data_IF_001635422200
#
_entry.id   IF_001635422200
#
_cell.length_a   1.000
_cell.length_b   1.000
_cell.length_c   1.000
_cell.angle_alpha   90.00
_cell.angle_beta   90.00
_cell.angle_gamma   90.00
#
_symmetry.space_group_name_H-M   'P 1'
#
loop_
_entity.id
_entity.type
_entity.pdbx_description
1 polymer ?
#
# COMPACT_ATOMS: atom_id res chain seq x y z
N UNK A 1 6.72 -7.11 -67.11
CA UNK A 1 6.03 -5.73 -67.93
C UNK A 1 5.08 -5.31 -67.17
N UNK A 2 5.85 -4.10 -66.72
CA UNK A 2 4.04 -2.73 -66.60
C UNK A 2 3.40 -3.17 -65.60
N UNK A 3 3.19 -2.46 -64.23
CA UNK A 3 3.58 -0.98 -63.79
C UNK A 3 2.75 -0.56 -62.91
N UNK A 4 3.84 -0.15 -61.53
CA UNK A 4 3.84 1.13 -60.60
C UNK A 4 2.55 2.13 -61.16
N UNK A 5 2.28 2.73 -59.49
CA UNK A 5 2.38 3.77 -58.90
C UNK A 5 2.01 3.82 -57.92
N UNK A 6 2.32 4.65 -56.97
CA UNK A 6 2.45 5.11 -55.62
C UNK A 6 1.84 6.97 -55.39
N UNK A 7 0.73 7.22 -54.62
CA UNK A 7 1.08 8.61 -53.89
C UNK A 7 0.05 8.57 -52.11
N UNK A 8 0.03 8.76 -51.29
CA UNK A 8 0.58 9.53 -50.75
C UNK A 8 0.09 11.17 -50.80
N UNK A 9 -0.86 11.37 -49.50
CA UNK A 9 -1.27 12.71 -49.21
C UNK A 9 -1.48 13.04 -47.82
N UNK A 10 -0.82 14.24 -47.26
CA UNK A 10 -0.23 14.26 -45.66
C UNK A 10 -1.74 15.85 -45.56
N UNK A 11 -2.40 16.21 -44.22
CA UNK A 11 -1.85 17.24 -44.18
C UNK A 11 -3.06 17.26 -42.59
N UNK A 12 -2.26 17.81 -41.29
CA UNK A 12 -2.89 18.55 -40.37
C UNK A 12 -4.37 19.29 -39.71
N UNK A 13 -3.92 18.50 -38.14
CA UNK A 13 -4.38 19.32 -36.96
C UNK A 13 -5.68 20.24 -37.13
N UNK A 14 -6.34 19.88 -36.54
CA UNK A 14 -6.71 20.95 -35.30
C UNK A 14 -7.32 20.49 -33.63
N UNK A 15 -7.14 20.25 -32.56
CA UNK A 15 -7.70 19.89 -31.57
C UNK A 15 -8.90 20.85 -30.97
N UNK A 16 -9.48 20.50 -30.04
CA UNK A 16 -10.34 21.07 -28.89
C UNK A 16 -10.28 20.21 -27.92
N UNK A 17 -9.87 20.72 -26.45
CA UNK A 17 -10.13 20.04 -25.73
C UNK A 17 -11.99 19.59 -24.87
N UNK A 18 -12.13 19.15 -24.30
CA UNK A 18 -13.12 19.13 -22.71
C UNK A 18 -12.53 18.02 -21.86
N UNK A 19 -12.55 18.81 -20.53
CA UNK A 19 -12.09 18.40 -19.33
C UNK A 19 -12.92 17.18 -18.28
N UNK A 20 -11.71 16.48 -17.84
CA UNK A 20 -12.08 16.30 -16.03
C UNK A 20 -10.58 15.67 -15.74
N UNK A 21 -10.53 16.13 -14.29
CA UNK A 21 -9.70 15.86 -12.94
C UNK A 21 -9.40 13.72 -13.08
N UNK A 22 -8.09 13.26 -12.95
CA UNK A 22 -7.96 12.50 -11.93
C UNK A 22 -6.37 12.57 -11.48
N UNK A 23 -6.22 12.83 -10.31
CA UNK A 23 -4.58 12.98 -9.83
C UNK A 23 -4.15 11.26 -9.37
N UNK A 24 -2.71 11.09 -10.18
CA UNK A 24 -1.79 10.21 -9.96
C UNK A 24 -0.46 10.86 -10.17
N UNK A 25 -0.29 10.83 -9.37
CA UNK A 25 1.95 10.95 -8.90
C UNK A 25 2.76 11.66 -10.11
N UNK A 26 3.51 12.78 -9.57
CA UNK A 26 4.12 13.58 -10.09
C UNK A 26 5.44 13.77 -8.85
N UNK A 27 6.87 13.76 -9.48
CA UNK A 27 7.69 13.51 -8.13
C UNK A 27 8.76 14.57 -7.45
N UNK A 28 9.07 14.49 -7.03
CA UNK A 28 10.29 15.77 -6.19
C UNK A 28 11.24 16.16 -6.50
N UNK A 29 11.61 17.36 -6.23
CA UNK A 29 13.02 18.08 -6.43
C UNK A 29 13.92 18.65 -5.81
N UNK A 30 14.95 18.65 -5.20
CA UNK A 30 15.51 19.03 -4.29
C UNK A 30 15.90 20.44 -4.06
N UNK A 31 16.60 20.91 -3.09
CA UNK A 31 17.75 21.64 -3.09
C UNK A 31 17.09 23.24 -2.58
N UNK A 32 17.87 24.20 -1.81
CA UNK A 32 18.37 24.43 -0.90
C UNK A 32 18.30 25.37 -0.10
N UNK A 33 19.06 25.86 1.06
CA UNK A 33 20.13 26.07 2.09
C UNK A 33 19.85 28.03 1.93
N UNK A 34 19.71 28.12 3.14
CA UNK A 34 19.89 29.71 3.53
C UNK A 34 19.67 30.45 5.03
N UNK A 35 20.24 30.68 5.91
CA UNK A 35 21.49 31.40 6.21
C UNK A 35 20.86 32.98 6.82
N UNK A 36 21.64 32.71 8.29
CA UNK A 36 22.05 34.59 8.92
C UNK A 36 21.02 34.68 10.05
N UNK A 37 21.27 35.54 10.84
CA UNK A 37 22.67 35.76 12.16
C UNK A 37 21.40 36.91 12.99
N UNK A 38 22.25 36.87 14.21
CA UNK A 38 21.82 38.08 15.02
C UNK A 38 22.07 37.65 16.47
N UNK A 39 23.12 37.75 17.36
CA UNK A 39 23.61 38.29 18.43
C UNK A 39 23.21 39.62 18.76
N UNK A 40 23.01 40.13 20.52
CA UNK A 40 23.96 40.08 21.24
C UNK A 40 23.59 40.29 22.84
N UNK A 41 24.50 40.26 23.72
CA UNK A 41 24.02 41.18 25.27
C UNK A 41 23.59 40.75 25.86
N UNK A 42 23.81 40.36 26.87
CA UNK A 42 23.25 40.26 28.21
C UNK A 42 23.99 41.86 29.14
N UNK A 43 23.23 41.87 30.09
CA UNK A 43 24.19 42.57 31.74
C UNK A 43 23.53 42.34 33.02
N UNK A 44 24.11 42.33 33.63
CA UNK A 44 23.56 42.18 35.21
C UNK A 44 23.31 43.09 36.42
N UNK A 45 23.04 42.76 37.71
CA UNK A 45 22.19 43.40 38.28
C UNK A 45 22.98 44.72 39.06
N UNK A 46 22.14 45.16 39.83
CA UNK A 46 21.92 46.19 40.94
C UNK A 46 21.60 45.83 42.31
N UNK A 47 22.55 45.80 43.25
CA UNK A 47 22.09 45.64 44.79
C UNK A 47 22.02 46.69 45.89
N UNK A 48 21.07 47.22 46.42
CA UNK A 48 20.83 48.19 47.34
C UNK A 48 21.28 49.06 47.91
N UNK A 49 21.49 49.98 48.78
CA UNK A 49 22.28 50.86 49.80
C UNK A 49 21.59 51.89 50.64
N UNK A 50 21.37 52.16 51.90
CA UNK A 50 21.16 53.20 52.40
C UNK A 50 20.67 52.89 53.70
N UNK A 51 21.40 53.14 54.55
CA UNK A 51 22.45 54.19 55.64
C UNK A 51 21.60 53.91 56.89
N UNK A 52 22.29 53.99 58.02
CA UNK A 52 22.22 54.25 59.01
C UNK A 52 21.61 55.57 59.56
N UNK A 53 20.95 56.17 60.71
CA UNK A 53 21.42 55.73 61.95
C UNK A 53 20.63 56.74 63.22
N UNK A 54 20.46 55.59 64.25
CA UNK A 54 20.15 56.81 65.57
C UNK A 54 19.45 57.32 66.34
N UNK A 55 18.67 56.30 67.56
CA UNK A 55 18.37 57.21 68.65
C UNK A 55 17.19 56.24 69.38
N UNK A 56 17.01 55.97 70.70
CA UNK A 56 17.75 56.52 71.75
C UNK A 56 17.42 55.72 72.99
N UNK A 57 17.84 55.49 74.15
CA UNK A 57 17.70 54.67 74.76
C UNK A 57 16.01 54.32 76.03
N UNK A 58 16.04 52.95 75.83
CA UNK A 58 15.54 52.75 77.63
C UNK A 58 15.76 51.07 77.46
N UNK A 59 17.13 50.97 78.46
CA UNK A 59 17.66 49.85 79.11
C UNK A 59 16.49 49.36 79.76
N UNK A 60 15.54 48.01 79.51
CA UNK A 60 15.55 46.80 80.55
C UNK A 60 16.31 45.78 79.55
N UNK A 61 17.39 45.73 81.12
CA UNK A 61 18.19 44.56 80.96
C UNK A 61 17.68 42.95 80.47
N UNK A 62 18.22 42.67 79.31
CA UNK A 62 17.37 41.55 78.91
C UNK A 62 17.63 40.70 79.96
N UNK A 63 16.11 39.83 80.13
CA UNK A 63 16.42 38.78 81.52
C UNK A 63 17.04 37.46 80.56
N UNK A 64 18.36 36.94 81.46
CA UNK A 64 18.83 35.51 81.05
C UNK A 64 17.14 34.65 81.35
N UNK A 65 17.33 34.48 80.02
CA UNK A 65 16.50 33.09 79.51
C UNK A 65 17.00 32.49 80.18
N UNK A 66 15.51 31.62 81.21
CA UNK A 66 16.22 30.61 81.99
C UNK A 66 16.36 29.29 81.06
N UNK A 67 16.61 27.97 81.29
CA UNK A 67 16.93 26.70 80.31
C UNK A 67 16.15 26.06 79.45
N UNK A 68 14.74 26.52 80.36
CA UNK A 68 13.85 25.56 79.52
C UNK A 68 13.15 27.18 78.41
N UNK A 69 13.57 28.53 78.41
CA UNK A 69 12.86 29.46 77.49
C UNK A 69 13.99 29.54 76.57
N UNK A 70 15.15 28.84 76.79
CA UNK A 70 16.45 28.31 75.51
C UNK A 70 15.79 27.27 74.87
N UNK A 71 15.27 26.16 75.41
CA UNK A 71 14.52 25.12 75.05
C UNK A 71 13.28 25.36 74.21
N UNK A 72 12.60 26.36 74.70
CA UNK A 72 11.44 26.73 73.95
C UNK A 72 11.71 27.41 72.82
N UNK A 73 12.53 28.10 72.73
CA UNK A 73 12.89 29.10 71.83
C UNK A 73 13.76 27.91 70.67
N UNK A 74 14.59 27.58 70.85
CA UNK A 74 15.32 26.45 70.40
C UNK A 74 14.63 25.41 69.38
N UNK A 75 12.86 24.67 70.32
CA UNK A 75 11.90 24.18 69.36
C UNK A 75 11.57 24.97 68.30
N UNK A 76 11.00 26.16 68.89
CA UNK A 76 10.39 26.71 67.88
C UNK A 76 10.95 27.64 66.49
N UNK A 77 12.05 27.68 67.07
CA UNK A 77 13.22 28.38 65.34
C UNK A 77 13.48 26.47 64.73
N UNK A 78 13.41 25.52 65.51
CA UNK A 78 13.43 24.13 64.51
C UNK A 78 12.58 23.62 63.99
N UNK A 79 11.27 24.21 64.82
CA UNK A 79 9.56 24.12 64.04
C UNK A 79 9.74 24.88 62.79
N UNK A 80 10.45 26.16 62.73
CA UNK A 80 10.04 27.15 61.75
C UNK A 80 11.17 26.49 60.58
N UNK A 81 12.40 26.46 60.92
CA UNK A 81 12.82 25.66 60.03
C UNK A 81 12.50 24.70 59.30
N UNK A 82 11.78 23.20 59.98
CA UNK A 82 11.16 22.96 59.10
C UNK A 82 10.11 22.74 58.23
N UNK A 83 9.21 24.00 58.81
CA UNK A 83 7.86 24.72 58.37
C UNK A 83 8.58 25.49 56.63
N UNK A 84 9.60 25.86 56.87
CA UNK A 84 10.41 26.36 55.97
C UNK A 84 11.15 25.63 54.77
N UNK A 85 11.44 24.33 55.27
CA UNK A 85 12.33 23.50 54.74
C UNK A 85 10.65 22.20 53.92
N UNK A 86 9.58 22.04 54.51
CA UNK A 86 8.46 21.37 53.81
C UNK A 86 7.57 22.69 53.09
N UNK A 87 7.63 23.80 52.93
CA UNK A 87 6.83 24.57 52.09
C UNK A 87 8.12 25.00 50.58
N UNK A 88 9.27 24.55 50.80
CA UNK A 88 10.22 24.39 49.90
C UNK A 88 9.96 23.48 48.99
N UNK A 89 9.67 22.16 49.86
CA UNK A 89 9.51 21.05 49.57
C UNK A 89 8.33 20.88 48.43
N UNK A 90 7.02 21.44 49.06
CA UNK A 90 6.04 21.26 48.33
C UNK A 90 6.20 22.30 47.24
N UNK A 91 6.35 23.43 46.95
CA UNK A 91 6.62 24.04 46.21
C UNK A 91 7.58 23.81 45.00
N UNK A 92 8.61 22.97 45.03
CA UNK A 92 9.18 22.02 44.19
C UNK A 92 8.75 20.71 43.67
N UNK A 93 7.53 20.60 44.39
CA UNK A 93 6.64 18.96 44.06
C UNK A 93 5.36 19.96 43.09
N UNK A 94 4.40 21.38 43.04
CA UNK A 94 3.87 21.61 42.51
C UNK A 94 4.39 22.17 41.28
N UNK A 95 5.76 22.45 41.46
CA UNK A 95 6.70 23.05 40.10
C UNK A 95 6.83 22.00 38.95
N UNK A 96 7.32 20.75 39.84
CA UNK A 96 7.45 19.46 38.83
C UNK A 96 6.01 18.87 38.33
N UNK A 97 4.81 18.91 39.04
CA UNK A 97 3.81 18.41 38.43
C UNK A 97 3.38 19.50 37.42
N UNK A 98 3.46 20.76 37.44
CA UNK A 98 2.76 21.77 36.64
C UNK A 98 3.94 21.73 35.42
N UNK A 99 5.13 21.29 35.29
CA UNK A 99 6.11 21.03 34.56
C UNK A 99 5.39 19.76 33.94
N UNK A 100 5.73 18.87 34.32
CA UNK A 100 4.99 17.56 33.88
C UNK A 100 3.42 17.80 32.80
N UNK A 101 2.61 18.89 33.29
CA UNK A 101 1.10 19.04 32.86
C UNK A 101 1.58 19.87 31.71
N UNK A 102 2.22 20.97 31.74
CA UNK A 102 2.61 21.40 30.45
C UNK A 102 3.56 20.75 29.49
N UNK A 103 4.46 19.86 30.03
CA UNK A 103 4.65 18.81 28.59
C UNK A 103 3.56 18.18 27.81
N UNK A 104 2.93 17.84 28.99
CA UNK A 104 1.34 17.04 28.31
C UNK A 104 0.82 17.96 27.46
N UNK A 105 0.33 18.74 27.85
CA UNK A 105 -0.42 19.85 27.15
C UNK A 105 0.51 19.77 25.63
N UNK A 106 2.05 20.19 25.67
CA UNK A 106 2.83 20.77 24.75
C UNK A 106 2.62 19.50 23.70
N UNK A 107 2.67 18.31 24.37
CA UNK A 107 2.97 17.35 23.61
C UNK A 107 1.57 16.98 22.87
N UNK A 108 0.49 17.35 23.17
CA UNK A 108 -0.50 16.74 22.52
C UNK A 108 -1.29 18.25 21.59
N UNK A 109 -0.35 19.27 21.81
CA UNK A 109 -0.80 20.18 20.82
C UNK A 109 0.89 20.26 20.10
N UNK A 110 1.87 19.18 19.86
CA UNK A 110 2.13 19.21 18.17
C UNK A 110 1.94 18.42 17.33
N UNK A 111 1.96 19.93 15.96
CA UNK A 111 1.55 19.14 14.89
C UNK A 111 1.30 17.62 14.62
N UNK A 112 0.72 16.64 14.50
CA UNK A 112 0.71 15.41 14.12
C UNK A 112 1.70 15.32 12.54
N UNK A 113 2.57 15.14 12.17
CA UNK A 113 3.20 15.08 10.96
C UNK A 113 2.41 13.27 10.54
N UNK A 114 2.15 13.70 9.09
CA UNK A 114 1.08 12.72 8.44
C UNK A 114 2.55 11.68 8.23
N UNK A 115 2.22 10.39 8.54
CA UNK A 115 3.26 9.50 8.77
C UNK A 115 3.17 9.29 7.01
N UNK A 116 4.47 9.46 6.37
CA UNK A 116 4.44 8.84 5.03
C UNK A 116 4.52 7.06 4.71
N UNK A 117 4.01 6.45 4.49
CA UNK A 117 4.20 5.45 4.13
C UNK A 117 4.32 4.90 2.94
N UNK A 118 5.38 3.71 2.50
CA UNK A 118 5.69 3.52 1.14
C UNK A 118 4.87 2.80 0.82
N UNK A 119 4.67 3.08 -1.03
CA UNK A 119 3.73 2.46 -2.05
C UNK A 119 4.86 1.75 -2.61
N UNK A 120 5.93 1.05 -2.45
CA UNK A 120 7.08 0.02 -2.78
C UNK A 120 6.68 -1.10 -2.18
N UNK A 121 6.11 -2.56 -3.14
CA UNK A 121 6.74 -3.92 -2.43
C UNK A 121 7.11 -3.93 -3.98
N UNK A 122 7.07 -5.62 -3.47
CA UNK A 122 8.15 -6.53 -4.04
C UNK A 122 7.48 -8.25 -3.94
N UNK A 123 7.87 -8.65 -4.94
CA UNK A 123 7.56 -10.57 -4.21
C UNK A 123 9.03 -11.06 -3.50
N UNK A 124 9.90 -10.34 -3.54
CA UNK A 124 11.29 -10.50 -2.94
C UNK A 124 11.46 -10.12 -1.32
N UNK A 125 12.64 -10.74 -0.87
CA UNK A 125 13.18 -9.59 0.64
C UNK A 125 12.36 -8.85 1.10
N UNK A 126 12.86 -7.78 2.00
CA UNK A 126 12.31 -7.24 3.26
C UNK A 126 10.42 -6.56 2.55
N UNK A 127 10.20 -5.89 1.59
CA UNK A 127 8.89 -5.58 0.71
C UNK A 127 8.36 -6.86 0.45
N UNK A 128 8.96 -7.75 0.50
CA UNK A 128 8.05 -8.98 -0.09
C UNK A 128 6.76 -9.37 0.63
N UNK A 129 5.76 -10.60 -0.31
CA UNK A 129 4.44 -10.60 -0.02
C UNK A 129 4.55 -11.06 1.73
N UNK A 130 5.43 -11.55 2.77
CA UNK A 130 5.33 -11.86 4.29
C UNK A 130 5.06 -10.29 5.08
N UNK A 131 5.55 -8.98 4.28
CA UNK A 131 5.76 -8.04 5.02
C UNK A 131 4.49 -6.60 4.13
N UNK A 132 3.93 -7.14 3.16
CA UNK A 132 3.09 -5.99 2.50
C UNK A 132 2.24 -5.53 3.52
N UNK A 133 1.83 -6.46 4.43
CA UNK A 133 0.80 -5.54 5.28
C UNK A 133 1.26 -4.10 6.19
N UNK A 134 2.42 -4.44 6.72
CA UNK A 134 3.04 -3.56 7.31
C UNK A 134 4.02 -2.87 6.84
N UNK A 135 4.15 -3.12 5.59
CA UNK A 135 4.34 -1.51 4.30
C UNK A 135 3.67 -0.27 4.49
N UNK A 136 2.25 -0.53 4.58
CA UNK A 136 1.59 0.60 4.24
C UNK A 136 0.08 -0.31 4.85
N UNK A 137 -0.39 0.60 6.04
CA UNK A 137 -1.64 0.81 6.47
C UNK A 137 -3.05 0.36 6.02
N UNK A 138 -2.85 0.82 4.68
CA UNK A 138 -3.96 0.20 3.51
C UNK A 138 -4.21 -1.37 3.14
N UNK A 139 -2.83 -1.44 3.34
CA UNK A 139 -2.85 -3.06 2.81
C UNK A 139 -2.94 -4.21 4.10
N UNK A 140 -3.38 -3.78 4.76
CA UNK A 140 -3.24 -4.23 6.36
C UNK A 140 -4.05 -5.51 5.92
N UNK A 141 -5.07 -5.89 4.76
CA UNK A 141 -5.88 -7.23 4.30
C UNK A 141 -4.24 -8.14 3.89
N UNK A 142 -3.89 -8.15 3.18
CA UNK A 142 -2.82 -8.41 3.00
C UNK A 142 -2.14 -9.62 4.17
N UNK A 143 -2.53 -9.57 5.52
CA UNK A 143 -1.83 -10.01 6.51
C UNK A 143 -3.25 -10.39 7.23
N UNK A 144 -4.21 -9.36 7.29
CA UNK A 144 -5.53 -9.80 8.85
C UNK A 144 -6.22 -10.00 7.78
N UNK A 145 -6.59 -10.65 6.21
CA UNK A 145 -7.49 -11.21 5.89
C UNK A 145 -7.34 -12.15 6.19
N UNK A 146 -9.06 -13.09 5.76
CA UNK A 146 -8.92 -14.21 6.03
C UNK A 146 -9.89 -14.85 4.80
N UNK A 147 -10.48 -14.33 3.62
CA UNK A 147 -10.57 -14.74 2.59
C UNK A 147 -9.69 -14.42 1.39
N UNK A 148 -8.12 -14.76 1.67
CA UNK A 148 -7.46 -14.33 0.46
C UNK A 148 -6.95 -15.11 -0.26
N UNK A 149 -6.37 -14.52 -1.81
CA UNK A 149 -6.02 -15.68 -2.79
C UNK A 149 -4.43 -15.45 -2.71
N UNK A 150 -3.69 -16.08 -3.53
CA UNK A 150 -4.10 -17.03 -4.24
C UNK A 150 -4.62 -18.46 -2.90
N UNK A 151 -5.17 -19.28 -3.69
CA UNK A 151 -5.58 -21.05 -2.86
C UNK A 151 -5.21 -21.83 -3.94
N UNK A 152 -4.92 -23.35 -2.91
CA UNK A 152 -4.36 -24.37 -3.39
C UNK A 152 -6.17 -25.38 -3.30
N UNK A 153 -6.62 -25.67 -4.22
CA UNK A 153 -7.92 -25.86 -4.83
C UNK A 153 -7.67 -27.49 -4.65
N UNK A 154 -8.35 -28.08 -3.52
CA UNK A 154 -7.95 -29.58 -3.01
C UNK A 154 -9.87 -30.14 -3.36
N UNK A 155 -10.51 -29.73 -2.92
CA UNK A 155 -11.93 -30.26 -2.91
C UNK A 155 -13.17 -29.52 -3.36
N UNK A 156 -13.11 -29.56 -4.91
CA UNK A 156 -14.32 -28.59 -5.56
C UNK A 156 -15.32 -29.72 -5.42
N UNK A 157 -16.45 -28.62 -4.49
CA UNK A 157 -17.93 -29.06 -4.41
C UNK A 157 -18.54 -28.78 -5.90
N UNK A 158 -18.96 -30.67 -6.54
CA UNK A 158 -19.30 -30.11 -7.77
C UNK A 158 -20.64 -29.67 -7.79
N UNK A 159 -21.00 -28.81 -8.20
CA UNK A 159 -22.40 -28.68 -8.27
C UNK A 159 -23.06 -28.12 -9.88
N UNK A 160 -24.18 -27.90 -10.67
CA UNK A 160 -24.46 -27.53 -11.26
C UNK A 160 -24.10 -25.50 -11.33
N UNK A 161 -23.19 -25.09 -11.85
CA UNK A 161 -23.13 -23.98 -11.95
C UNK A 161 -23.09 -23.55 -13.69
N UNK A 162 -24.06 -22.34 -13.68
CA UNK A 162 -24.01 -21.55 -14.82
C UNK A 162 -23.00 -21.36 -15.91
N UNK A 163 -22.66 -21.69 -17.34
CA UNK A 163 -21.93 -21.56 -17.73
C UNK A 163 -21.02 -20.16 -18.46
N UNK A 164 -20.05 -19.54 -17.92
CA UNK A 164 -19.57 -18.40 -18.12
C UNK A 164 -19.54 -18.44 -19.42
N UNK A 165 -20.41 -17.04 -19.85
CA UNK A 165 -21.12 -16.14 -20.93
C UNK A 165 -19.57 -15.57 -21.56
N UNK A 166 -18.54 -15.55 -22.92
CA UNK A 166 -17.89 -15.17 -23.27
C UNK A 166 -18.38 -14.31 -24.45
N UNK A 167 -18.24 -12.72 -24.29
CA UNK A 167 -18.65 -11.45 -25.24
C UNK A 167 -16.85 -10.99 -25.41
N UNK A 168 -16.28 -11.09 -25.97
CA UNK A 168 -14.57 -10.52 -26.73
C UNK A 168 -14.85 -10.40 -28.22
N UNK A 169 -14.31 -9.92 -28.20
CA UNK A 169 -14.16 -9.43 -30.14
C UNK A 169 -12.62 -8.81 -29.78
N UNK A 170 -11.79 -8.11 -31.07
CA UNK A 170 -10.84 -7.80 -31.15
C UNK A 170 -10.93 -6.69 -30.70
N UNK A 171 -10.17 -6.02 -30.18
CA UNK A 171 -10.05 -4.93 -29.29
C UNK A 171 -8.48 -4.14 -29.61
N UNK A 172 -8.06 -3.11 -29.72
CA UNK A 172 -7.24 -2.02 -29.05
C UNK A 172 -6.53 -2.87 -27.38
N UNK A 173 -5.63 -2.65 -27.30
CA UNK A 173 -4.60 -2.83 -26.55
C UNK A 173 -3.40 -1.81 -26.13
N UNK A 174 -2.81 -1.92 -24.63
CA UNK A 174 -1.90 -1.33 -24.65
C UNK A 174 -1.20 -2.71 -23.26
N UNK A 175 0.19 -2.20 -23.63
CA UNK A 175 1.26 -3.41 -22.83
C UNK A 175 2.08 -2.61 -22.12
N UNK A 176 2.01 -2.75 -21.25
CA UNK A 176 2.85 -1.85 -20.05
C UNK A 176 3.88 -3.02 -19.48
N UNK A 177 4.99 -3.01 -19.08
CA UNK A 177 6.10 -3.92 -18.02
C UNK A 177 5.99 -2.70 -16.95
N UNK A 178 4.89 -3.40 -15.70
CA UNK A 178 4.39 -2.49 -14.79
C UNK A 178 5.74 -2.67 -13.66
N UNK A 179 7.04 -2.83 -13.41
CA UNK A 179 7.94 -3.73 -12.84
C UNK A 179 7.60 -5.00 -11.95
N UNK A 180 6.33 -5.18 -12.03
CA UNK A 180 5.87 -6.18 -11.14
C UNK A 180 5.23 -7.63 -11.86
N UNK A 181 4.57 -6.88 -13.31
CA UNK A 181 4.54 -8.33 -14.11
C UNK A 181 4.42 -7.61 -15.67
N UNK A 182 4.26 -7.90 -17.02
CA UNK A 182 3.70 -7.28 -18.12
C UNK A 182 2.05 -7.63 -18.07
N UNK A 183 1.58 -6.06 -17.80
CA UNK A 183 0.00 -6.15 -17.90
C UNK A 183 -0.11 -5.50 -19.25
N UNK A 184 -1.44 -6.22 -19.20
CA UNK A 184 -1.76 -5.94 -20.96
C UNK A 184 -3.63 -4.99 -20.79
N UNK A 185 -4.01 -3.93 -21.23
CA UNK A 185 -4.98 -3.17 -21.25
C UNK A 185 -5.70 -3.20 -22.37
N UNK A 186 -6.85 -3.97 -22.11
CA UNK A 186 -7.96 -4.20 -23.17
C UNK A 186 -9.06 -3.15 -23.71
N UNK A 187 -9.38 -2.50 -24.22
CA UNK A 187 -9.96 -1.63 -25.04
C UNK A 187 -11.48 -2.09 -25.01
N UNK A 188 -12.54 -1.19 -24.33
CA UNK A 188 -13.70 -1.72 -23.79
C UNK A 188 -14.79 -2.58 -24.37
N UNK A 189 -15.41 -2.42 -24.09
CA UNK A 189 -16.58 -3.67 -25.09
C UNK A 189 -16.37 -5.15 -25.40
N UNK A 190 -15.56 -5.88 -24.27
CA UNK A 190 -15.50 -7.25 -23.80
C UNK A 190 -15.87 -7.42 -22.81
N UNK A 191 -16.88 -8.95 -22.34
CA UNK A 191 -17.39 -8.66 -21.01
C UNK A 191 -17.34 -10.65 -21.00
N UNK A 192 -17.54 -10.78 -20.05
CA UNK A 192 -18.06 -12.01 -19.01
C UNK A 192 -19.45 -11.63 -18.35
N UNK A 193 -20.04 -12.69 -19.09
CA UNK A 193 -21.32 -12.79 -17.73
C UNK A 193 -21.67 -14.25 -17.36
N UNK A 194 -21.77 -14.55 -15.82
CA UNK A 194 -21.53 -15.49 -14.97
C UNK A 194 -22.69 -15.00 -13.24
N UNK A 195 -23.60 -15.89 -13.48
CA UNK A 195 -24.28 -15.42 -12.59
C UNK A 195 -25.12 -14.35 -12.55
N UNK A 196 -25.66 -14.30 -13.54
CA UNK A 196 -26.76 -13.28 -14.08
C UNK A 196 -26.11 -11.62 -14.02
N UNK A 197 -24.67 -11.57 -13.81
CA UNK A 197 -23.94 -10.57 -13.69
C UNK A 197 -22.86 -10.49 -14.78
N UNK A 198 -22.83 -9.19 -15.41
CA UNK A 198 -21.78 -8.96 -16.39
C UNK A 198 -20.72 -7.93 -15.86
N UNK A 199 -19.37 -8.46 -16.48
CA UNK A 199 -18.19 -7.55 -16.20
C UNK A 199 -17.45 -7.16 -17.10
N UNK A 200 -17.03 -6.30 -17.12
CA UNK A 200 -16.10 -5.84 -18.40
C UNK A 200 -14.72 -6.36 -18.05
N UNK A 201 -14.07 -6.82 -19.12
CA UNK A 201 -12.67 -7.10 -19.16
C UNK A 201 -11.95 -6.17 -19.15
N UNK A 202 -11.34 -5.19 -18.20
CA UNK A 202 -10.17 -4.17 -18.00
C UNK A 202 -8.84 -4.67 -18.06
N UNK A 203 -8.13 -5.53 -18.02
CA UNK A 203 -6.57 -6.08 -18.08
C UNK A 203 -6.55 -7.63 -17.97
N UNK A 204 -5.39 -7.60 -18.53
CA UNK A 204 -5.10 -9.02 -18.22
C UNK A 204 -3.20 -9.01 -17.93
N UNK A 205 -2.84 -9.95 -16.88
CA UNK A 205 -1.72 -9.76 -16.88
C UNK A 205 -0.76 -11.33 -16.13
N UNK A 206 0.20 -11.63 -16.01
CA UNK A 206 1.04 -12.81 -16.01
C UNK A 206 1.43 -13.11 -14.54
N UNK A 207 1.55 -14.24 -14.23
CA UNK A 207 2.39 -14.72 -13.03
C UNK A 207 3.18 -15.79 -13.10
N UNK A 208 4.50 -16.07 -12.83
CA UNK A 208 5.20 -17.19 -12.72
C UNK A 208 5.45 -17.46 -11.36
N UNK A 209 5.90 -18.88 -10.58
CA UNK A 209 5.03 -19.76 -10.75
C UNK A 209 3.84 -19.61 -10.91
N UNK A 210 2.47 -20.71 -11.30
CA UNK A 210 1.56 -19.98 -11.37
C UNK A 210 0.89 -19.53 -9.71
N UNK A 211 0.01 -18.84 -9.67
CA UNK A 211 -0.26 -18.75 -8.11
C UNK A 211 -1.02 -19.00 -7.60
N UNK A 212 -2.40 -19.62 -8.47
CA UNK A 212 -3.07 -20.79 -7.85
C UNK A 212 -2.34 -22.25 -8.10
N UNK A 213 -2.99 -23.12 -7.03
CA UNK A 213 -3.00 -24.53 -7.19
C UNK A 213 -4.17 -25.49 -7.33
N UNK A 214 -3.63 -26.83 -8.41
CA UNK A 214 -4.93 -27.75 -8.29
C UNK A 214 -4.39 -28.62 -7.18
N UNK A 215 -4.88 -29.26 -6.11
CA UNK A 215 -4.75 -30.54 -5.68
C UNK A 215 -3.20 -30.39 -5.19
N UNK A 216 -2.43 -29.15 -5.04
CA UNK A 216 -0.94 -29.39 -4.71
C UNK A 216 -0.21 -29.04 -5.67
N UNK A 217 -0.50 -29.01 -7.13
CA UNK A 217 0.22 -29.10 -8.08
C UNK A 217 0.27 -27.26 -9.11
N UNK A 218 1.35 -26.74 -8.56
CA UNK A 218 1.39 -25.86 -9.34
C UNK A 218 1.73 -26.11 -10.84
N UNK A 219 1.17 -24.52 -11.63
CA UNK A 219 1.36 -24.82 -13.54
C UNK A 219 2.78 -23.66 -13.89
N UNK A 220 3.29 -23.71 -14.50
CA UNK A 220 4.41 -23.02 -15.17
C UNK A 220 4.33 -21.51 -15.29
N UNK A 221 3.17 -21.12 -15.51
CA UNK A 221 2.77 -19.81 -15.42
C UNK A 221 1.14 -19.73 -14.98
N UNK A 222 0.46 -18.69 -15.32
CA UNK A 222 -1.12 -17.99 -15.05
C UNK A 222 -1.18 -16.75 -15.77
N UNK A 223 -2.12 -16.85 -16.68
CA UNK A 223 -2.70 -15.52 -16.61
C UNK A 223 -4.15 -15.34 -16.32
N UNK A 224 -4.44 -13.71 -15.12
CA UNK A 224 -5.27 -13.31 -14.58
C UNK A 224 -5.83 -12.15 -16.04
N UNK A 225 -7.54 -12.41 -15.77
CA UNK A 225 -7.82 -11.58 -16.59
C UNK A 225 -8.99 -10.89 -15.94
N UNK A 226 -8.56 -10.08 -15.57
CA UNK A 226 -9.61 -8.99 -14.78
C UNK A 226 -10.34 -8.06 -15.36
N UNK A 227 -11.70 -8.53 -14.40
CA UNK A 227 -12.88 -7.90 -15.18
C UNK A 227 -13.88 -6.81 -13.80
N UNK A 228 -14.37 -5.81 -14.25
CA UNK A 228 -14.71 -4.89 -13.37
C UNK A 228 -16.88 -4.77 -13.47
N UNK A 229 -17.93 -4.89 -12.66
CA UNK A 229 -19.27 -4.65 -12.92
C UNK A 229 -19.00 -2.83 -13.16
N UNK A 230 -20.49 -2.73 -13.47
CA UNK A 230 -21.04 -1.58 -13.44
C UNK A 230 -20.66 -0.71 -11.87
N UNK A 231 -20.77 -1.46 -10.86
CA UNK A 231 -20.86 -1.65 -9.27
C UNK A 231 -19.60 -1.21 -8.98
N UNK A 232 -18.45 -1.88 -9.51
CA UNK A 232 -16.89 -1.54 -9.38
C UNK A 232 -16.40 -3.11 -8.63
N UNK A 233 -17.09 -4.06 -8.67
CA UNK A 233 -17.28 -5.47 -7.86
C UNK A 233 -16.08 -6.25 -9.46
N UNK A 234 -15.12 -6.85 -8.66
CA UNK A 234 -13.97 -7.59 -9.65
C UNK A 234 -14.25 -9.48 -9.57
N UNK A 235 -13.96 -9.40 -10.71
CA UNK A 235 -14.14 -10.84 -11.01
C UNK A 235 -12.52 -11.37 -11.82
N UNK A 236 -12.08 -12.39 -11.37
CA UNK A 236 -11.16 -12.86 -12.12
C UNK A 236 -11.02 -13.84 -12.65
N UNK A 237 -10.81 -13.95 -14.11
CA UNK A 237 -10.70 -15.62 -14.57
C UNK A 237 -8.73 -15.78 -14.68
N UNK A 238 -8.75 -17.08 -14.39
CA UNK A 238 -7.67 -17.40 -13.95
C UNK A 238 -7.06 -18.63 -14.96
N UNK A 239 -6.21 -18.30 -16.18
CA UNK A 239 -5.76 -19.62 -17.05
C UNK A 239 -4.79 -20.11 -16.49
N UNK A 240 -4.51 -21.52 -16.27
CA UNK A 240 -2.97 -21.88 -16.02
C UNK A 240 -2.82 -22.48 -17.10
N UNK A 241 -1.35 -22.14 -17.22
CA UNK A 241 -0.53 -22.46 -18.19
C UNK A 241 0.51 -23.55 -18.21
N UNK A 242 0.23 -24.21 -19.06
CA UNK A 242 1.64 -25.04 -19.38
C UNK A 242 2.29 -25.47 -20.39
N UNK A 243 2.90 -26.18 -20.34
CA UNK A 243 4.28 -26.55 -21.48
C UNK A 243 3.30 -26.84 -22.81
N UNK A 244 3.23 -26.44 -24.12
CA UNK A 244 2.52 -26.82 -25.38
C UNK A 244 2.73 -26.44 -26.51
N UNK A 245 2.23 -26.12 -27.29
CA UNK A 245 2.03 -25.25 -28.71
C UNK A 245 1.78 -23.32 -28.45
N UNK A 246 2.96 -23.27 -29.21
CA UNK A 246 2.84 -21.78 -29.32
C UNK A 246 1.05 -20.92 -29.24
N UNK A 247 0.84 -19.80 -28.08
CA UNK A 247 -0.20 -19.17 -27.70
C UNK A 247 -0.38 -18.34 -28.45
N UNK A 248 -1.05 -17.70 -29.45
CA UNK A 248 -1.25 -16.71 -30.25
C UNK A 248 -0.87 -15.23 -29.53
N UNK A 249 -1.78 -14.91 -28.84
CA UNK A 249 -2.30 -13.62 -28.20
C UNK A 249 -1.45 -13.68 -27.26
N UNK A 250 -0.76 -14.44 -26.17
CA UNK A 250 0.55 -14.32 -25.39
C UNK A 250 2.05 -13.85 -26.51
N UNK A 251 2.00 -14.37 -27.87
CA UNK A 251 3.16 -14.35 -28.89
C UNK A 251 2.92 -12.70 -29.42
N UNK A 252 1.60 -12.16 -29.43
CA UNK A 252 1.08 -10.90 -29.80
C UNK A 252 1.53 -9.77 -29.20
N UNK A 253 1.70 -10.30 -27.09
CA UNK A 253 1.60 -9.47 -26.32
C UNK A 253 3.76 -9.57 -26.55
N UNK A 254 4.50 -10.39 -26.47
CA UNK A 254 5.60 -10.67 -26.36
C UNK A 254 6.19 -9.56 -27.61
N UNK A 255 5.73 -9.60 -28.63
CA UNK A 255 6.23 -9.12 -30.29
C UNK A 255 6.12 -7.26 -30.07
N UNK A 256 4.94 -7.22 -28.68
CA UNK A 256 4.82 -5.60 -28.27
C UNK A 256 5.05 -5.62 -26.81
N UNK A 257 5.88 -5.79 -26.80
CA UNK A 257 6.72 -5.36 -25.03
C UNK A 257 7.30 -4.08 -25.66
N UNK A 258 6.88 -3.83 -24.04
CA UNK A 258 8.18 -1.88 -23.85
C UNK A 258 9.41 -2.66 -23.39
N UNK A 259 10.87 -1.42 -24.21
CA UNK A 259 11.69 -1.58 -24.21
C UNK A 259 12.46 -1.84 -22.38
N UNK A 260 11.62 -0.68 -21.83
CA UNK A 260 12.06 -0.36 -20.15
C UNK A 260 11.06 -0.47 -19.53
N UNK A 261 11.04 -0.32 -18.09
CA UNK A 261 10.18 -0.85 -17.36
C UNK A 261 9.59 0.36 -17.05
N UNK A 262 8.39 0.43 -16.66
CA UNK A 262 7.47 1.07 -16.31
C UNK A 262 6.64 1.65 -17.20
N UNK A 263 7.25 1.86 -19.08
CA UNK A 263 6.88 2.17 -19.91
C UNK A 263 5.68 1.41 -20.78
N UNK A 264 5.02 1.64 -21.68
CA UNK A 264 3.20 1.30 -22.34
C UNK A 264 3.59 1.28 -23.82
N UNK A 265 3.43 0.56 -24.44
CA UNK A 265 3.63 -0.02 -25.82
C UNK A 265 2.21 0.08 -26.29
N UNK A 266 1.41 1.07 -27.30
CA UNK A 266 0.13 0.91 -27.79
C UNK A 266 0.27 1.25 -29.42
N UNK A 267 0.83 -0.88 -29.36
CA UNK A 267 0.47 -0.79 -31.05
C UNK A 267 -1.06 -0.61 -31.72
N UNK A 268 -0.78 -0.90 -33.12
CA UNK A 268 -1.87 -0.30 -34.21
C UNK A 268 -2.16 -1.60 -34.48
N UNK A 269 -1.83 -2.65 -34.17
CA UNK A 269 -2.50 -4.09 -34.24
C UNK A 269 -4.01 -4.49 -33.20
N UNK A 270 -4.65 -5.22 -33.77
CA UNK A 270 -5.82 -5.46 -32.45
C UNK A 270 -5.19 -6.95 -31.93
N UNK A 271 -6.25 -7.07 -31.02
CA UNK A 271 -5.56 -8.88 -30.20
C UNK A 271 -7.19 -9.16 -29.73
N UNK A 272 -7.30 -10.58 -29.75
CA UNK A 272 -8.78 -11.19 -29.80
C UNK A 272 -8.49 -11.91 -28.01
N UNK A 273 -8.91 -11.39 -27.31
CA UNK A 273 -9.01 -11.58 -25.83
C UNK A 273 -9.39 -13.40 -25.75
N UNK A 274 -10.68 -13.46 -26.89
CA UNK A 274 -11.14 -14.90 -26.91
C UNK A 274 -10.62 -16.25 -27.22
N UNK A 275 -9.20 -15.74 -27.68
CA UNK A 275 -8.64 -16.24 -28.38
C UNK A 275 -7.50 -16.88 -27.09
N UNK A 276 -7.46 -16.80 -26.23
CA UNK A 276 -7.00 -17.47 -24.75
C UNK A 276 -7.92 -18.39 -23.78
N UNK A 277 -9.14 -18.00 -24.40
CA UNK A 277 -10.38 -18.89 -23.79
C UNK A 277 -9.68 -20.35 -24.44
N UNK A 278 -9.59 -21.20 -23.69
CA UNK A 278 -9.52 -22.57 -23.54
C UNK A 278 -11.43 -23.33 -24.41
N UNK A 279 -11.16 -24.41 -24.71
CA UNK A 279 -12.48 -25.08 -25.42
C UNK A 279 -13.28 -25.48 -24.26
N UNK A 280 -12.85 -26.06 -23.43
CA UNK A 280 -13.96 -26.45 -22.14
C UNK A 280 -14.06 -25.99 -21.67
N UNK A 281 -15.11 -24.99 -20.86
CA UNK A 281 -15.29 -24.04 -20.03
C UNK A 281 -15.93 -23.90 -18.80
N UNK A 282 -14.92 -25.22 -17.90
CA UNK A 282 -15.44 -26.17 -16.79
C UNK A 282 -14.16 -25.20 -15.49
N UNK A 283 -14.79 -24.78 -14.45
CA UNK A 283 -14.05 -24.19 -13.64
C UNK A 283 -14.61 -24.17 -12.26
N UNK A 284 -13.47 -24.03 -11.40
CA UNK A 284 -13.45 -23.85 -10.17
C UNK A 284 -14.12 -22.26 -9.85
N UNK A 285 -15.14 -22.20 -8.92
CA UNK A 285 -15.14 -20.54 -8.13
C UNK A 285 -15.14 -20.71 -6.79
N UNK A 286 -14.48 -19.37 -6.20
CA UNK A 286 -14.82 -18.90 -5.21
C UNK A 286 -14.62 -17.50 -4.71
N UNK A 287 -15.11 -16.83 -3.89
CA UNK A 287 -14.32 -15.83 -3.22
C UNK A 287 -13.48 -15.37 -2.56
N UNK A 288 -12.53 -14.66 -3.29
CA UNK A 288 -11.03 -14.53 -2.49
C UNK A 288 -10.60 -12.94 -2.44
N UNK A 289 -9.61 -12.46 -2.40
CA UNK A 289 -8.74 -11.40 -2.33
C UNK A 289 -8.44 -10.56 -3.78
N UNK A 290 -7.58 -9.87 -4.37
CA UNK A 290 -6.40 -9.34 -4.92
C UNK A 290 -5.17 -10.42 -4.27
N UNK A 291 -4.50 -10.52 -5.27
CA UNK A 291 -3.15 -11.25 -5.33
C UNK A 291 -1.94 -10.05 -4.80
N UNK A 292 -2.26 -9.21 -5.27
CA UNK A 292 -0.88 -8.08 -4.97
C UNK A 292 -1.56 -7.06 -3.79
N UNK A 293 -1.13 -6.31 -3.02
CA UNK A 293 -1.03 -4.90 -1.91
C UNK A 293 -2.59 -3.70 -2.67
N UNK A 294 -3.32 -3.49 -2.64
CA UNK A 294 -3.81 -3.53 -1.28
C UNK A 294 -4.45 -5.15 -0.56
N UNK A 295 -4.57 -6.22 -1.07
CA UNK A 295 -4.97 -7.54 -1.58
C UNK A 295 -6.30 -7.31 -0.46
N UNK A 296 -7.25 -6.60 -1.62
CA UNK A 296 -8.72 -6.28 -1.60
C UNK A 296 -9.59 -7.84 -1.47
N UNK A 297 -10.66 -7.82 -0.39
CA UNK A 297 -11.42 -9.48 -0.56
C UNK A 297 -12.80 -8.58 -1.15
N UNK A 298 -13.28 -9.83 -1.82
CA UNK A 298 -14.71 -10.03 -2.51
C UNK A 298 -14.31 -9.89 -3.82
N UNK A 299 -13.60 -10.12 -4.13
CA UNK A 299 -13.19 -10.68 -5.60
C UNK A 299 -13.84 -11.77 -6.05
N UNK A 300 -14.80 -12.32 -6.81
CA UNK A 300 -15.32 -13.55 -7.45
C UNK A 300 -13.79 -14.28 -8.49
N UNK A 301 -13.20 -15.08 -7.50
CA UNK A 301 -12.42 -16.00 -8.88
C UNK A 301 -13.39 -17.01 -9.58
N UNK A 302 -12.47 -17.01 -10.75
CA UNK A 302 -12.74 -17.91 -11.63
C UNK A 302 -11.64 -18.93 -12.40
N UNK A 303 -11.28 -20.31 -11.59
CA UNK A 303 -10.23 -20.77 -12.18
C UNK A 303 -10.37 -22.00 -13.19
N UNK A 304 -10.21 -21.55 -14.40
CA UNK A 304 -10.50 -22.11 -15.65
C UNK A 304 -9.52 -23.81 -15.45
N UNK A 305 -10.62 -25.05 -15.23
CA UNK A 305 -9.97 -26.55 -15.16
C UNK A 305 -9.01 -26.79 -16.07
N UNK A 306 -9.34 -26.58 -17.64
CA UNK A 306 -8.52 -26.80 -18.85
C UNK A 306 -7.18 -25.66 -18.70
N UNK A 307 -6.04 -25.88 -18.47
CA UNK A 307 -4.89 -25.39 -18.88
C UNK A 307 -4.69 -25.11 -20.29
N UNK A 308 -4.59 -23.57 -20.24
CA UNK A 308 -3.97 -23.07 -21.90
C UNK A 308 -2.73 -23.76 -22.16
N UNK A 309 -1.76 -23.90 -23.08
CA UNK A 309 -0.79 -24.15 -23.88
C UNK A 309 -0.17 -22.97 -24.04
N UNK A 310 1.32 -22.54 -23.67
CA UNK A 310 2.18 -21.92 -24.66
C UNK A 310 3.23 -22.73 -24.92
N UNK A 311 4.13 -21.81 -25.72
CA UNK A 311 5.65 -22.50 -26.07
C UNK A 311 6.48 -22.54 -24.89
N UNK A 312 7.85 -23.62 -24.64
CA UNK A 312 8.62 -23.42 -24.00
C UNK A 312 9.36 -22.22 -24.33
N UNK A 313 8.99 -21.63 -25.61
CA UNK A 313 10.23 -20.35 -25.40
C UNK A 313 9.41 -18.85 -25.32
N UNK A 314 8.19 -19.01 -25.31
CA UNK A 314 7.31 -18.24 -24.70
C UNK A 314 7.34 -17.96 -23.00
N UNK A 315 7.34 -19.43 -22.74
CA UNK A 315 7.20 -18.90 -20.96
C UNK A 315 8.89 -18.93 -20.79
N UNK A 316 10.03 -19.31 -21.10
CA UNK A 316 11.44 -18.75 -20.98
C UNK A 316 11.13 -17.40 -21.19
N UNK A 317 11.03 -16.60 -21.90
CA UNK A 317 10.95 -15.25 -22.05
C UNK A 317 10.42 -14.63 -21.38
N UNK A 318 8.78 -15.14 -20.58
CA UNK A 318 8.46 -14.10 -19.06
C UNK A 318 9.63 -14.58 -17.95
N UNK A 319 9.92 -15.49 -17.83
CA UNK A 319 11.03 -16.29 -17.16
C UNK A 319 12.23 -15.18 -16.51
N UNK A 320 12.82 -14.70 -17.88
CA UNK A 320 13.75 -13.98 -17.95
C UNK A 320 13.35 -12.54 -17.48
N UNK A 321 12.23 -11.81 -17.54
CA UNK A 321 11.67 -10.77 -17.60
C UNK A 321 11.25 -10.88 -15.81
N UNK A 322 10.39 -12.13 -15.02
CA UNK A 322 9.85 -12.19 -13.90
C UNK A 322 10.25 -13.39 -13.80
N UNK A 323 11.43 -14.11 -12.97
CA UNK A 323 11.74 -15.31 -12.21
C UNK A 323 10.83 -15.51 -11.38
N UNK A 324 10.34 -14.80 -10.25
CA UNK A 324 9.06 -14.61 -9.70
C UNK A 324 8.38 -13.98 -8.81
N UNK A 325 7.36 -13.80 -9.71
CA UNK A 325 6.01 -12.81 -9.36
C UNK A 325 4.76 -13.32 -9.03
N UNK A 326 5.07 -14.26 -8.12
CA UNK A 326 3.65 -15.05 -7.63
C UNK A 326 3.74 -15.02 -6.03
N UNK A 327 2.54 -14.42 -5.27
CA UNK A 327 2.25 -14.58 -4.06
C UNK A 327 2.00 -16.12 -3.49
N UNK A 328 2.43 -16.85 -2.57
CA UNK A 328 2.09 -17.97 -1.32
C UNK A 328 0.93 -18.16 -1.48
N UNK A 329 0.70 -19.37 -1.42
CA UNK A 329 -0.79 -19.78 -1.57
C UNK A 329 -1.19 -19.38 0.04
N UNK A 330 -1.98 -18.51 0.16
CA UNK A 330 -3.35 -18.32 1.07
C UNK A 330 -3.96 -19.48 1.86
N UNK A 331 -4.12 -19.40 3.38
CA UNK A 331 -4.79 -20.52 3.95
C UNK A 331 -6.41 -20.39 3.20
N UNK A 332 -6.88 -21.78 2.59
CA UNK A 332 -8.75 -21.88 2.94
C UNK A 332 -9.46 -21.57 3.29
N UNK A 333 -9.30 -21.38 4.82
CA UNK A 333 -9.96 -21.06 5.95
C UNK A 333 -11.22 -21.16 6.04
N UNK A 334 -12.00 -22.65 5.64
CA UNK A 334 -13.33 -23.41 5.56
C UNK A 334 -13.62 -22.66 4.70
N UNK A 335 -13.53 -22.04 3.30
CA UNK A 335 -14.10 -21.47 1.81
C UNK A 335 -14.44 -22.66 1.32
N UNK A 336 -15.67 -22.97 0.93
CA UNK A 336 -16.08 -23.79 -0.01
C UNK A 336 -15.95 -22.91 -1.50
N UNK A 337 -14.93 -23.82 -2.22
CA UNK A 337 -14.49 -24.14 -3.57
C UNK A 337 -16.09 -24.63 -4.53
N UNK A 338 -16.60 -24.26 -4.87
CA UNK A 338 -17.63 -24.78 -6.14
C UNK A 338 -17.07 -25.13 -7.35
N UNK A 339 -17.23 -26.62 -7.95
CA UNK A 339 -16.89 -26.77 -9.14
C UNK A 339 -17.46 -27.16 -10.24
N UNK A 340 -17.80 -26.72 -11.59
CA UNK A 340 -18.69 -27.30 -12.87
C UNK A 340 -18.36 -28.33 -13.34
N UNK A 341 -19.47 -29.19 -13.14
CA UNK A 341 -19.67 -30.44 -13.43
C UNK A 341 -18.86 -30.62 -14.81
#
# INVERSE_FOLDING_TARGET
MRTLLTLIACCCVLATASAANDPLISPSTKSSVGGSTGSIASIRPSNPGSSSASASGASSAPRKLTEREREAEAESDLSAKIAARLAIMRANQQARVAAAARAKKAAAAAPVVPKVYSNHWSYEGEDGPANWGKINPEWSKCSTGNRQSPIDIRDGMKVELEQITFDYHPSSFNVTDNGHTVQVMVGGGNFITVNNRMYELIQFHFHRPSEERINGKGYEMVVHLVHKDGEGKLAVLALLLERGKPQPVIQTVWNNLPLEKLETMAPSTVLDPLDLIPARRDYFTFMGSLTTPPCSEGVLWLVMKEPVQASPAQMALFSRLYPLNARPIQPGSGRIVKESN
#
